data_IF_319519704281
#
_entry.id   IF_319519704281
#
_cell.length_a   1.000
_cell.length_b   1.000
_cell.length_c   1.000
_cell.angle_alpha   90.00
_cell.angle_beta   90.00
_cell.angle_gamma   90.00
#
_symmetry.space_group_name_H-M   'P 1'
#
loop_
_entity.id
_entity.type
_entity.pdbx_description
1 polymer ?
#
# COMPACT_ATOMS: atom_id res chain seq x y z
N UNK A 1 -20.90 6.76 -8.40
CA UNK A 1 -19.48 5.88 -7.96
C UNK A 1 -19.62 6.68 -7.04
N UNK A 2 -18.12 5.94 -5.88
CA UNK A 2 -18.41 6.37 -4.99
C UNK A 2 -16.66 6.56 -4.95
N UNK A 3 -16.26 7.81 -4.03
CA UNK A 3 -14.70 8.18 -3.13
C UNK A 3 -14.75 7.96 -1.96
N UNK A 4 -13.49 7.28 -1.89
CA UNK A 4 -13.16 7.25 -0.20
C UNK A 4 -12.36 7.93 0.30
N UNK A 5 -11.70 8.39 1.29
CA UNK A 5 -11.19 9.09 1.61
C UNK A 5 -10.67 8.21 3.51
N UNK A 6 -9.42 8.20 3.28
CA UNK A 6 -8.63 7.40 4.68
C UNK A 6 -8.51 8.63 5.35
N UNK A 7 -8.66 8.73 6.81
CA UNK A 7 -8.15 9.78 7.58
C UNK A 7 -7.60 8.95 9.24
N UNK A 8 -6.08 9.13 9.07
CA UNK A 8 -5.24 8.30 9.95
C UNK A 8 -5.68 8.79 11.07
N UNK A 9 -6.57 9.94 11.48
CA UNK A 9 -6.72 10.87 12.77
C UNK A 9 -7.82 10.44 13.32
N UNK A 10 -8.56 9.61 12.64
CA UNK A 10 -9.88 9.35 13.71
C UNK A 10 -10.19 7.69 13.22
N UNK A 11 -9.29 7.21 12.65
CA UNK A 11 -9.59 5.72 12.14
C UNK A 11 -10.54 5.21 11.58
N UNK A 12 -10.92 5.68 10.51
CA UNK A 12 -11.80 5.90 9.66
C UNK A 12 -11.78 6.29 7.88
N UNK A 13 -12.12 5.04 7.29
CA UNK A 13 -12.55 5.85 6.23
C UNK A 13 -13.96 6.14 6.01
N UNK A 14 -13.81 7.22 4.94
CA UNK A 14 -15.03 7.92 4.67
C UNK A 14 -15.75 7.72 2.79
N UNK A 15 -16.56 7.19 3.33
CA UNK A 15 -17.55 6.89 1.82
C UNK A 15 -18.44 8.15 1.14
N UNK A 16 -18.09 8.57 -0.03
CA UNK A 16 -18.58 9.51 -0.53
C UNK A 16 -19.46 9.22 -1.79
N UNK A 17 -21.03 9.64 -2.06
CA UNK A 17 -21.14 9.40 -3.34
C UNK A 17 -20.74 10.50 -4.03
N UNK A 18 -20.21 9.93 -5.48
CA UNK A 18 -19.40 11.51 -6.54
C UNK A 18 -20.97 11.38 -7.87
N UNK A 19 -21.33 12.63 -7.54
CA UNK A 19 -22.68 13.01 -8.44
C UNK A 19 -21.49 13.49 -10.14
N UNK A 20 -21.54 13.11 -11.00
CA UNK A 20 -21.03 13.83 -11.55
C UNK A 20 -21.53 15.12 -12.84
N UNK A 21 -22.32 15.22 -12.24
CA UNK A 21 -23.56 15.69 -13.36
C UNK A 21 -23.28 17.24 -12.51
N UNK A 22 -23.39 17.26 -11.43
CA UNK A 22 -23.33 18.12 -10.32
C UNK A 22 -22.04 18.53 -9.75
N UNK A 23 -21.26 17.22 -10.10
CA UNK A 23 -19.61 17.77 -9.49
C UNK A 23 -19.36 17.67 -7.94
N UNK A 24 -20.58 17.07 -7.12
CA UNK A 24 -21.01 17.23 -5.72
C UNK A 24 -20.43 15.98 -5.38
N UNK A 25 -19.86 15.93 -3.98
CA UNK A 25 -19.74 14.64 -3.06
C UNK A 25 -20.85 14.57 -2.13
N UNK A 26 -21.39 13.76 -1.59
CA UNK A 26 -21.78 13.67 -0.41
C UNK A 26 -21.66 12.10 0.32
N UNK A 27 -21.48 12.23 1.88
CA UNK A 27 -21.12 11.71 2.60
C UNK A 27 -22.26 10.46 2.58
N UNK A 28 -21.85 8.96 2.42
CA UNK A 28 -22.78 8.08 2.32
C UNK A 28 -22.76 6.60 3.31
N UNK A 29 -21.46 6.71 3.89
CA UNK A 29 -20.66 5.69 4.87
C UNK A 29 -19.53 5.95 5.72
N UNK A 30 -19.18 4.88 6.78
CA UNK A 30 -17.88 5.16 7.51
C UNK A 30 -17.79 3.73 7.66
N UNK A 31 -15.85 3.68 7.05
CA UNK A 31 -15.75 2.29 7.47
C UNK A 31 -14.92 2.48 9.01
N UNK A 32 -14.94 1.73 9.46
CA UNK A 32 -14.68 1.98 10.71
C UNK A 32 -13.23 1.14 10.82
N UNK A 33 -12.08 1.27 11.31
CA UNK A 33 -10.73 0.78 11.52
C UNK A 33 -10.83 0.47 12.89
N UNK A 34 -9.69 -0.19 13.33
CA UNK A 34 -9.22 -0.76 14.47
C UNK A 34 -9.10 0.82 14.64
N UNK A 35 -8.91 0.85 16.34
CA UNK A 35 -8.83 1.93 16.90
C UNK A 35 -7.32 2.31 17.33
N UNK A 36 -6.69 3.34 17.00
CA UNK A 36 -5.27 3.80 16.72
C UNK A 36 -4.35 2.83 15.58
N UNK A 37 -5.35 2.65 14.84
CA UNK A 37 -4.15 1.85 13.80
C UNK A 37 -3.81 2.77 12.58
N UNK A 38 -4.29 3.98 12.25
CA UNK A 38 -4.25 5.15 11.48
C UNK A 38 -4.56 4.41 10.20
N UNK A 39 -5.46 4.21 9.26
CA UNK A 39 -5.90 4.08 7.79
C UNK A 39 -5.32 5.36 7.22
N UNK A 40 -4.20 4.97 6.18
CA UNK A 40 -3.57 5.85 5.19
C UNK A 40 -3.80 6.01 3.99
N UNK A 41 -3.21 4.77 3.47
CA UNK A 41 -3.48 4.39 2.07
C UNK A 41 -3.92 3.32 1.64
N UNK A 42 -5.11 3.31 0.65
CA UNK A 42 -5.72 2.49 -0.08
C UNK A 42 -5.33 1.92 -1.39
N UNK A 43 -5.65 0.71 -1.99
CA UNK A 43 -5.47 0.26 -3.69
C UNK A 43 -6.39 -1.04 -3.83
N UNK A 44 -7.28 -0.12 -4.74
CA UNK A 44 -8.40 -1.38 -5.26
C UNK A 44 -7.70 -2.71 -6.48
N UNK A 45 -7.98 -3.29 -6.41
CA UNK A 45 -7.79 -4.40 -7.72
C UNK A 45 -8.30 -4.00 -8.56
N UNK A 46 -7.80 -4.30 -10.01
CA UNK A 46 -8.86 -4.13 -11.11
C UNK A 46 -9.65 -4.17 -11.31
N UNK A 47 -9.90 -6.00 -11.02
CA UNK A 47 -11.64 -6.52 -11.26
C UNK A 47 -12.55 -5.47 -10.52
N UNK A 48 -12.23 -4.51 -9.07
CA UNK A 48 -12.54 -3.87 -8.43
C UNK A 48 -13.32 -4.80 -7.14
N UNK A 49 -12.98 -5.91 -6.96
CA UNK A 49 -13.97 -7.23 -5.78
C UNK A 49 -13.13 -6.82 -4.95
N UNK A 50 -11.78 -6.46 -4.54
CA UNK A 50 -11.11 -5.99 -3.41
C UNK A 50 -10.39 -4.67 -3.11
N UNK A 51 -10.48 -4.23 -1.67
CA UNK A 51 -9.37 -3.01 -1.76
C UNK A 51 -8.61 -3.31 -0.49
N UNK A 52 -7.49 -2.98 -0.51
CA UNK A 52 -6.58 -2.96 0.51
C UNK A 52 -6.13 -1.49 1.01
N UNK A 53 -5.93 -1.96 2.78
CA UNK A 53 -5.70 -0.54 3.84
C UNK A 53 -4.58 -1.24 4.09
N UNK A 54 -3.46 -0.04 3.94
CA UNK A 54 -2.25 0.11 4.54
C UNK A 54 -2.76 0.70 6.03
N UNK A 55 -2.59 0.47 7.05
CA UNK A 55 -2.54 1.38 8.63
C UNK A 55 -1.17 1.16 9.53
N UNK A 56 -1.21 3.22 9.36
CA UNK A 56 0.47 3.19 9.13
C UNK A 56 1.20 2.66 11.06
N UNK A 57 0.07 2.71 12.13
CA UNK A 57 0.43 3.47 13.54
C UNK A 57 0.37 1.61 13.97
N UNK A 58 -0.56 1.00 13.38
CA UNK A 58 -0.33 -0.83 13.78
C UNK A 58 0.78 -1.59 12.85
N UNK A 59 1.00 -1.32 11.94
CA UNK A 59 1.94 -1.64 10.74
C UNK A 59 1.02 -3.38 10.09
N UNK A 60 0.10 -2.44 9.93
CA UNK A 60 -1.11 -3.77 9.50
C UNK A 60 -1.43 -3.49 8.02
N UNK A 61 -1.82 -4.52 6.74
CA UNK A 61 -2.97 -4.32 5.84
C UNK A 61 -3.90 -5.14 6.19
N UNK A 62 -5.26 -4.44 5.87
CA UNK A 62 -6.57 -4.65 6.31
C UNK A 62 -6.95 -5.37 4.67
N UNK A 63 -7.46 -6.47 4.18
CA UNK A 63 -7.66 -6.30 2.60
C UNK A 63 -9.47 -6.88 3.36
N UNK A 64 -10.75 -6.15 2.12
CA UNK A 64 -11.59 -6.42 2.02
C UNK A 64 -12.50 -6.53 0.65
N UNK A 65 -13.61 -7.63 0.83
CA UNK A 65 -13.83 -7.67 -0.25
C UNK A 65 -14.92 -6.32 -0.18
N UNK A 66 -15.31 -5.63 -2.16
CA UNK A 66 -16.08 -5.09 -2.24
C UNK A 66 -17.22 -5.05 -3.08
N UNK A 67 -18.39 -4.91 -2.78
CA UNK A 67 -19.65 -4.65 -4.22
C UNK A 67 -20.14 -3.49 -4.09
N UNK A 68 -20.11 -3.13 -5.56
CA UNK A 68 -20.55 -1.71 -5.78
C UNK A 68 -21.81 -1.59 -5.44
N UNK A 69 -22.71 -0.83 -4.16
CA UNK A 69 -23.85 -1.02 -4.38
C UNK A 69 -24.60 -0.05 -4.69
N UNK A 70 -26.08 -0.14 -5.19
CA UNK A 70 -27.01 1.43 -5.10
C UNK A 70 -26.76 2.35 -4.36
N UNK A 71 -27.26 2.34 -3.27
CA UNK A 71 -26.76 3.83 -2.43
C UNK A 71 -25.35 3.72 -1.50
N UNK A 72 -25.13 2.33 -1.00
CA UNK A 72 -23.48 2.36 -0.48
C UNK A 72 -22.92 0.92 -0.81
N UNK A 73 -21.65 1.49 -0.56
CA UNK A 73 -20.83 -0.24 -0.99
C UNK A 73 -21.16 -1.03 0.03
N UNK A 74 -21.23 -2.33 -0.08
CA UNK A 74 -20.96 -3.27 0.80
C UNK A 74 -19.94 -3.83 0.52
N UNK A 75 -19.34 -3.73 1.98
CA UNK A 75 -18.12 -3.91 2.20
C UNK A 75 -17.64 -5.06 3.14
N UNK A 76 -16.86 -5.91 3.46
CA UNK A 76 -16.16 -7.08 4.80
C UNK A 76 -14.72 -7.14 4.44
N UNK A 77 -14.40 -7.15 6.00
CA UNK A 77 -13.07 -7.16 5.75
C UNK A 77 -12.66 -8.20 6.36
N UNK A 78 -11.99 -9.63 5.10
CA UNK A 78 -11.38 -10.36 5.18
C UNK A 78 -10.16 -11.36 5.82
N UNK A 79 -9.99 -9.71 5.79
CA UNK A 79 -7.70 -10.85 6.19
C UNK A 79 -7.83 -9.33 7.27
N UNK A 80 -6.92 -9.45 8.18
CA UNK A 80 -5.26 -8.07 8.59
C UNK A 80 -4.22 -9.07 8.52
N UNK A 81 -3.24 -8.74 7.89
CA UNK A 81 -1.71 -9.36 7.52
C UNK A 81 -0.78 -8.64 8.50
N UNK A 82 0.51 -8.38 9.13
CA UNK A 82 1.65 -7.86 9.10
C UNK A 82 2.03 -6.81 8.35
N UNK A 83 2.75 -5.89 7.97
CA UNK A 83 3.24 -5.26 7.18
C UNK A 83 5.29 -5.53 7.32
N UNK A 84 5.43 -5.56 8.44
CA UNK A 84 6.43 -6.43 9.17
C UNK A 84 6.87 -7.95 9.67
N UNK A 85 7.94 -8.03 10.07
CA UNK A 85 8.30 -9.44 10.16
C UNK A 85 7.79 -9.72 11.83
N UNK A 86 8.04 -10.78 12.60
CA UNK A 86 7.50 -10.68 13.92
C UNK A 86 7.93 -9.97 15.28
N UNK A 87 8.75 -8.88 14.73
CA UNK A 87 8.94 -8.20 15.78
C UNK A 87 8.07 -7.32 16.51
N UNK A 88 7.37 -7.18 17.73
CA UNK A 88 6.19 -6.73 18.31
C UNK A 88 6.48 -5.25 18.45
N UNK A 89 8.03 -5.35 18.93
CA UNK A 89 8.98 -3.95 19.51
C UNK A 89 8.82 -2.79 18.46
N UNK A 90 9.14 -3.31 17.46
CA UNK A 90 9.62 -2.31 16.26
C UNK A 90 8.84 -0.98 15.85
N UNK A 91 8.98 0.24 16.33
CA UNK A 91 9.01 1.15 16.30
C UNK A 91 8.74 1.58 14.59
N UNK A 92 8.19 1.06 13.66
CA UNK A 92 8.07 1.34 12.38
C UNK A 92 6.45 2.12 11.97
N UNK A 93 6.43 2.27 10.80
CA UNK A 93 5.11 2.91 10.20
C UNK A 93 5.32 2.44 8.88
N UNK A 94 4.30 1.81 8.59
CA UNK A 94 3.93 1.52 6.75
C UNK A 94 3.09 2.61 6.20
N UNK A 95 4.06 2.82 5.14
CA UNK A 95 3.76 3.72 4.40
C UNK A 95 3.29 3.74 3.25
N UNK A 96 3.51 3.04 2.27
CA UNK A 96 2.94 2.83 0.95
C UNK A 96 2.92 1.44 0.46
N UNK A 97 1.88 1.21 -0.59
CA UNK A 97 1.47 0.17 -0.75
C UNK A 97 1.37 0.26 -2.46
N UNK A 98 1.78 -1.01 -3.03
CA UNK A 98 1.93 -0.34 -4.64
C UNK A 98 2.01 -2.39 -5.45
N UNK A 99 0.86 -2.60 -6.75
CA UNK A 99 0.88 -3.84 -6.56
C UNK A 99 2.02 -3.97 -8.06
N UNK A 100 2.21 -5.33 -8.73
CA UNK A 100 3.01 -5.40 -9.65
C UNK A 100 2.44 -5.04 -10.50
N UNK A 101 2.42 -4.98 -11.79
CA UNK A 101 1.68 -5.04 -12.87
C UNK A 101 0.30 -6.16 -13.22
N UNK A 102 0.61 -7.05 -12.59
CA UNK A 102 0.03 -8.23 -12.94
C UNK A 102 -1.18 -8.34 -11.92
N UNK A 103 -0.95 -7.26 -10.71
CA UNK A 103 -1.71 -7.59 -9.51
C UNK A 103 -1.75 -9.08 -8.70
N UNK A 104 -0.48 -9.99 -9.17
CA UNK A 104 0.03 -11.06 -8.57
C UNK A 104 0.56 -10.87 -7.28
N UNK A 105 1.50 -9.42 -7.09
CA UNK A 105 1.82 -9.10 -5.92
C UNK A 105 1.55 -8.09 -5.81
N UNK A 106 2.24 -7.96 -3.89
CA UNK A 106 1.50 -6.77 -3.37
C UNK A 106 3.03 -5.83 -2.94
N UNK A 107 3.26 -5.06 -2.75
CA UNK A 107 4.61 -3.89 -2.04
C UNK A 107 3.76 -3.29 -1.11
N UNK A 108 4.56 -3.37 0.60
CA UNK A 108 4.23 -2.35 1.15
C UNK A 108 6.37 -1.66 1.53
N UNK A 109 6.00 -0.45 2.13
CA UNK A 109 6.98 0.38 2.46
C UNK A 109 6.86 0.51 3.88
N UNK A 110 7.75 0.61 4.96
CA UNK A 110 7.96 0.41 5.89
C UNK A 110 9.36 1.59 6.59
N UNK A 111 8.71 2.72 6.85
CA UNK A 111 9.44 3.58 7.26
C UNK A 111 10.82 3.84 8.36
N UNK A 112 10.26 3.09 9.56
CA UNK A 112 10.91 3.22 10.76
C UNK A 112 12.11 2.21 10.41
N UNK A 113 11.37 1.17 10.35
CA UNK A 113 12.67 -0.05 10.15
C UNK A 113 13.61 -0.33 8.57
N UNK A 114 13.07 0.59 8.15
CA UNK A 114 13.56 0.82 6.21
C UNK A 114 13.89 -0.70 6.14
N UNK A 115 12.05 -0.77 5.52
CA UNK A 115 12.65 -2.19 4.94
C UNK A 115 11.55 -2.06 4.20
N UNK A 116 11.07 -3.23 3.16
CA UNK A 116 10.05 -3.49 2.34
C UNK A 116 9.33 -4.63 2.17
N UNK A 117 7.58 -5.23 2.32
CA UNK A 117 7.51 -6.05 2.29
C UNK A 117 7.17 -6.62 1.16
N UNK A 118 7.18 -7.71 0.21
CA UNK A 118 6.24 -8.20 -0.47
C UNK A 118 5.64 -9.33 -0.04
N UNK A 119 4.00 -8.94 -0.87
CA UNK A 119 3.17 -9.84 -0.79
C UNK A 119 2.44 -11.09 -2.04
N UNK A 120 2.14 -12.31 -1.74
CA UNK A 120 2.11 -13.27 -2.86
C UNK A 120 0.23 -12.56 -2.80
N UNK A 121 -0.51 -12.40 -3.89
CA UNK A 121 -2.00 -11.90 -4.00
C UNK A 121 -2.71 -13.45 -4.54
N UNK A 122 -3.69 -13.71 -3.53
CA UNK A 122 -4.65 -14.95 -4.36
C UNK A 122 -5.41 -14.06 -4.93
N UNK A 123 -5.43 -14.39 -6.94
CA UNK A 123 -6.45 -13.11 -7.51
C UNK A 123 -8.06 -13.39 -7.35
N UNK A 124 -8.12 -14.17 -6.71
CA UNK A 124 -9.68 -15.08 -6.99
C UNK A 124 -10.43 -14.64 -5.12
N UNK A 125 -9.82 -14.76 -3.70
CA UNK A 125 -9.64 -14.75 -2.93
C UNK A 125 -9.57 -13.39 -2.60
N UNK A 126 -8.48 -12.67 -2.68
CA UNK A 126 -7.85 -11.17 -2.53
C UNK A 126 -6.73 -11.34 -1.66
N UNK A 127 -6.85 -12.48 -0.85
CA UNK A 127 -6.06 -12.71 0.59
C UNK A 127 -4.39 -12.58 -0.23
N UNK A 128 -3.75 -12.11 0.69
CA UNK A 128 -2.42 -11.64 1.14
C UNK A 128 -1.71 -12.71 1.71
N UNK A 129 -0.42 -13.18 1.42
CA UNK A 129 0.70 -13.84 1.86
C UNK A 129 2.28 -13.34 2.08
N UNK A 130 2.38 -13.12 2.65
CA UNK A 130 3.72 -12.38 3.28
C UNK A 130 4.92 -13.31 2.63
N UNK A 131 5.85 -12.90 1.85
CA UNK A 131 6.86 -13.67 1.23
C UNK A 131 8.29 -13.50 1.74
N UNK A 132 8.17 -12.20 2.08
CA UNK A 132 9.25 -11.25 2.67
C UNK A 132 9.42 -10.01 3.42
N UNK A 133 10.32 -9.85 4.13
CA UNK A 133 10.15 -8.34 4.85
C UNK A 133 11.35 -8.01 4.77
N UNK A 134 12.01 -7.63 4.12
CA UNK A 134 13.36 -6.85 3.61
C UNK A 134 13.75 -5.95 3.62
N UNK A 135 15.11 -5.29 4.10
CA UNK A 135 15.89 -4.33 4.30
C UNK A 135 16.07 -3.54 3.34
N UNK A 136 16.22 -2.07 3.02
CA UNK A 136 16.52 -1.31 1.86
C UNK A 136 17.83 -0.30 1.78
N UNK A 137 18.39 -0.33 0.64
CA UNK A 137 19.49 0.94 1.19
C UNK A 137 18.66 2.34 0.82
N UNK A 138 18.92 2.17 1.99
CA UNK A 138 18.07 4.09 2.52
C UNK A 138 17.53 4.10 4.01
N UNK A 139 16.82 5.35 4.14
CA UNK A 139 16.61 5.74 5.51
C UNK A 139 15.35 6.49 5.27
N UNK A 140 13.90 5.69 6.25
CA UNK A 140 12.68 6.40 5.72
C UNK A 140 12.29 6.03 4.36
N UNK A 141 11.76 4.71 3.88
CA UNK A 141 10.93 4.64 3.13
C UNK A 141 9.49 5.29 2.33
N UNK A 142 9.71 6.30 2.47
CA UNK A 142 8.16 7.09 2.31
C UNK A 142 7.44 6.68 1.35
N UNK A 143 7.93 6.14 0.13
CA UNK A 143 7.05 5.73 -1.19
C UNK A 143 7.82 4.50 -1.49
N UNK A 144 7.30 3.75 -2.28
CA UNK A 144 8.08 2.98 -3.59
C UNK A 144 7.54 2.75 -5.05
N UNK A 145 7.98 2.76 -5.97
CA UNK A 145 7.35 1.99 -7.25
C UNK A 145 7.50 1.19 -8.30
N UNK A 146 6.46 0.18 -8.48
CA UNK A 146 7.22 -0.60 -9.14
C UNK A 146 7.20 -0.86 -10.60
N UNK A 147 8.20 -0.43 -11.59
CA UNK A 147 7.94 -0.16 -12.78
C UNK A 147 7.22 -1.29 -13.45
N UNK A 148 6.81 -0.44 -14.90
CA UNK A 148 5.83 -1.79 -15.80
C UNK A 148 6.30 -2.78 -16.13
N UNK A 149 7.47 -3.36 -16.11
CA UNK A 149 8.23 -4.27 -15.94
C UNK A 149 7.82 -5.52 -15.30
N UNK A 150 7.58 -5.46 -14.25
CA UNK A 150 6.99 -5.78 -12.89
C UNK A 150 8.77 -6.64 -12.42
N UNK A 151 9.83 -6.14 -13.16
CA UNK A 151 10.92 -6.53 -11.73
C UNK A 151 11.97 -5.47 -11.43
N UNK A 152 11.56 -4.36 -11.51
CA UNK A 152 12.56 -3.37 -10.89
C UNK A 152 11.23 -2.66 -9.91
N UNK A 153 11.79 -2.63 -8.78
CA UNK A 153 11.71 -1.33 -7.80
C UNK A 153 12.31 -0.44 -6.96
N UNK A 154 11.87 0.96 -7.23
CA UNK A 154 12.33 2.18 -6.45
C UNK A 154 11.91 2.16 -5.49
N UNK A 155 12.38 2.42 -4.22
CA UNK A 155 12.46 3.28 -3.04
C UNK A 155 12.75 4.47 -3.06
N UNK A 156 11.46 5.29 -2.22
CA UNK A 156 12.25 6.58 -2.33
C UNK A 156 12.02 7.03 -0.60
N UNK A 157 13.12 7.21 -0.25
CA UNK A 157 14.22 7.34 1.13
C UNK A 157 13.95 8.64 1.56
N UNK A 158 13.42 9.07 2.31
CA UNK A 158 12.92 10.55 2.78
C UNK A 158 14.02 11.08 3.49
N UNK A 159 14.41 10.46 4.32
CA UNK A 159 15.68 10.74 5.50
C UNK A 159 16.81 10.49 5.19
N UNK A 160 17.31 9.97 4.17
CA UNK A 160 18.50 9.39 3.62
C UNK A 160 18.41 10.24 1.96
N UNK A 161 17.54 11.66 1.75
CA UNK A 161 17.83 12.13 0.50
C UNK A 161 17.92 11.13 -0.79
N UNK A 162 17.08 10.05 -1.25
CA UNK A 162 17.77 9.21 -2.02
C UNK A 162 16.79 8.46 -2.69
N UNK A 163 16.88 8.41 -4.00
CA UNK A 163 15.74 7.05 -4.28
C UNK A 163 17.26 5.36 -4.81
N UNK A 164 16.56 4.61 -4.00
CA UNK A 164 17.05 3.26 -4.59
C UNK A 164 16.76 2.51 -5.63
N UNK A 165 16.89 1.57 -6.52
CA UNK A 165 16.47 0.83 -7.02
C UNK A 165 16.65 -0.58 -6.99
N UNK A 166 15.79 -1.58 -6.54
CA UNK A 166 15.86 -2.93 -6.65
C UNK A 166 15.66 -3.72 -8.13
N UNK A 167 16.10 -5.09 -8.38
CA UNK A 167 15.87 -6.15 -8.93
C UNK A 167 14.69 -7.06 -7.95
N UNK A 168 13.53 -7.55 -8.31
CA UNK A 168 12.71 -8.52 -7.71
C UNK A 168 12.97 -9.58 -7.91
N UNK A 169 13.37 -11.03 -7.46
CA UNK A 169 13.55 -12.06 -7.58
C UNK A 169 12.45 -12.88 -6.74
N UNK A 170 11.30 -13.07 -7.52
CA UNK A 170 10.29 -13.58 -7.33
C UNK A 170 10.20 -15.07 -6.54
N UNK A 171 10.90 -15.94 -7.25
CA UNK A 171 11.39 -17.29 -7.10
C UNK A 171 12.26 -17.36 -5.84
N UNK A 172 12.90 -16.69 -5.55
CA UNK A 172 13.72 -16.58 -4.30
C UNK A 172 12.93 -15.96 -3.30
N UNK A 173 12.32 -14.99 -3.34
CA UNK A 173 11.83 -13.82 -2.40
C UNK A 173 13.26 -13.28 -1.93
N UNK A 174 13.56 -12.14 -2.77
CA UNK A 174 14.43 -11.35 -2.58
C UNK A 174 14.40 -9.75 -3.43
N UNK A 175 15.44 -8.93 -3.07
CA UNK A 175 15.13 -7.87 -3.63
C UNK A 175 16.68 -7.55 -3.74
N UNK A 176 17.63 -7.31 -4.61
CA UNK A 176 18.86 -7.05 -5.44
C UNK A 176 19.17 -5.95 -5.59
N UNK A 177 19.75 -4.93 -4.82
CA UNK A 177 19.84 -3.41 -5.34
C UNK A 177 20.61 -3.51 -6.72
N UNK A 178 19.85 -2.21 -7.62
CA UNK A 178 20.53 -2.62 -9.09
C UNK A 178 20.96 -0.98 -8.82
N UNK A 179 21.96 -0.43 -9.69
CA UNK A 179 22.25 0.55 -10.40
C UNK A 179 22.73 1.25 -8.76
N UNK A 180 23.05 2.61 -8.95
CA UNK A 180 23.32 3.88 -8.15
C UNK A 180 22.62 4.77 -7.64
N UNK A 181 22.15 4.17 -6.18
CA UNK A 181 21.30 5.55 -5.64
C UNK A 181 21.70 7.25 -6.10
N UNK A 182 19.97 7.65 -6.48
CA UNK A 182 19.88 9.11 -7.16
C UNK A 182 19.74 9.54 -5.47
N UNK A 183 20.41 10.77 -5.63
CA UNK A 183 20.07 11.81 -4.66
C UNK A 183 19.07 12.46 -5.16
N UNK A 184 18.04 12.64 -4.41
CA UNK A 184 16.54 13.58 -3.99
C UNK A 184 16.41 14.02 -3.16
N UNK A 185 16.23 15.33 -2.74
CA UNK A 185 15.86 15.74 -1.45
C UNK A 185 14.59 15.77 -1.27
N UNK A 186 14.52 15.05 0.16
CA UNK A 186 13.54 14.67 0.56
C UNK A 186 12.41 14.00 -0.65
N UNK A 187 12.07 13.12 -0.77
CA UNK A 187 11.33 12.26 -2.06
C UNK A 187 10.47 11.86 -1.18
N UNK A 188 9.41 11.93 -1.53
CA UNK A 188 7.72 11.65 -0.55
C UNK A 188 6.77 10.86 -1.65
N UNK A 189 6.72 11.64 -2.82
CA UNK A 189 5.75 10.60 -3.82
C UNK A 189 6.63 10.36 -4.89
N UNK A 190 6.49 8.74 -6.06
CA UNK A 190 6.59 8.83 -7.08
C UNK A 190 5.51 7.95 -7.65
N UNK A 191 5.00 8.58 -8.85
CA UNK A 191 4.42 8.24 -10.15
C UNK A 191 5.12 7.93 -11.59
N UNK A 192 5.17 6.64 -12.21
CA UNK A 192 6.03 6.15 -12.47
C UNK A 192 4.98 6.09 -14.51
N UNK A 193 4.99 7.12 -15.28
CA UNK A 193 4.06 7.15 -16.39
C UNK A 193 4.98 6.43 -17.64
N UNK A 194 3.95 5.46 -18.40
CA UNK A 194 3.97 5.08 -19.54
C UNK A 194 4.30 6.55 -20.63
N UNK A 195 5.13 7.12 -21.30
CA UNK A 195 5.38 8.00 -22.75
C UNK A 195 5.17 7.49 -23.69
#
# INVERSE_FOLDING_TARGET
KFLMVADVGIDQIKVYRFDKNEGRISHVDTIRSERESGPRHFLFSKDGKFFYVVHELKNVIDVYSYQSGDKVPVVEKVQTIPTTGDDPDLLTAACAMRFDPNEEHMFCSNAGDNTVSMYERDTETGLLNLKFCLPISGNYPKDIAIFPDGEHLASLNHLSGSISFFRVDYERGLIVMSGRTLRVNEPNCCEIVKL
#
